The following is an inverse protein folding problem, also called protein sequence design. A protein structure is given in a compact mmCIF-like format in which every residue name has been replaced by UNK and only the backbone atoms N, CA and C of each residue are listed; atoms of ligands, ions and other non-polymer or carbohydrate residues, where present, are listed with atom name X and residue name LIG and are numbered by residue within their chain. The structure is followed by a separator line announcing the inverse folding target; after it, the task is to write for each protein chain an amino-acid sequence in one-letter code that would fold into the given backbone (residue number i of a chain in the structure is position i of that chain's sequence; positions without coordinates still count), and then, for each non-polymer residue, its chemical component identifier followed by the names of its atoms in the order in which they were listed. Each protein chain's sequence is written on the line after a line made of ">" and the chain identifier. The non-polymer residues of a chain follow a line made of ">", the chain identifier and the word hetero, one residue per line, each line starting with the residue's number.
data_IF_129925071642
#
_entry.id   IF_129925071642
#
_cell.length_a   1.000
_cell.length_b   1.000
_cell.length_c   1.000
_cell.angle_alpha   90.00
_cell.angle_beta   90.00
_cell.angle_gamma   90.00
#
_symmetry.space_group_name_H-M   'P 1'
#
loop_
_entity.id
_entity.type
_entity.pdbx_description
1 polymer ?
#
# COMPACT_ATOMS: atom_id res chain seq x y z
N UNK A 1 3.32 17.92 21.49
CA UNK A 1 3.06 16.88 20.54
C UNK A 1 1.69 16.91 20.38
N UNK A 2 0.89 16.62 18.68
CA UNK A 2 -0.54 16.79 18.33
C UNK A 2 -0.64 15.27 18.05
N UNK A 3 -2.05 14.96 18.53
CA UNK A 3 -2.54 13.44 18.41
C UNK A 3 -3.13 13.68 17.01
N UNK A 4 -2.84 13.03 15.76
CA UNK A 4 -3.68 12.60 14.72
C UNK A 4 -4.97 12.67 15.05
N UNK A 5 -5.90 13.47 13.81
CA UNK A 5 -7.31 12.43 14.10
C UNK A 5 -7.32 11.52 13.45
N UNK A 6 -8.86 11.04 13.20
CA UNK A 6 -9.09 9.86 12.84
C UNK A 6 -8.59 9.86 11.40
N UNK A 7 -9.51 10.95 10.90
CA UNK A 7 -8.91 11.34 9.12
C UNK A 7 -7.40 11.09 8.50
N UNK A 8 -6.21 11.55 10.06
CA UNK A 8 -5.24 11.53 9.47
C UNK A 8 -4.51 10.20 10.00
N UNK A 9 -5.22 9.74 10.62
CA UNK A 9 -5.09 8.11 11.21
C UNK A 9 -4.86 7.34 10.14
N UNK A 10 -6.08 7.73 9.48
CA UNK A 10 -6.42 6.74 8.11
C UNK A 10 -5.40 6.81 7.02
N UNK A 11 -5.24 8.53 6.92
CA UNK A 11 -4.22 7.93 5.99
C UNK A 11 -2.75 7.82 6.12
N UNK A 12 -2.79 8.03 7.37
CA UNK A 12 -1.21 6.92 8.06
C UNK A 12 -1.67 5.26 7.60
N UNK A 13 -2.46 5.09 8.21
CA UNK A 13 -2.70 3.21 7.51
C UNK A 13 -2.35 3.30 6.14
N UNK A 14 -2.92 3.83 5.20
CA UNK A 14 -3.49 3.67 3.92
C UNK A 14 -2.15 3.61 3.23
N UNK A 15 -1.05 4.85 3.61
CA UNK A 15 0.48 4.53 3.47
C UNK A 15 1.32 3.89 3.56
N UNK A 16 1.01 2.80 4.52
CA UNK A 16 1.43 1.50 5.02
C UNK A 16 0.54 0.31 4.29
N UNK A 17 -0.60 -0.26 3.74
CA UNK A 17 -1.14 -0.64 3.47
C UNK A 17 -1.16 -0.64 1.87
N UNK A 18 -1.20 0.20 1.43
CA UNK A 18 -0.92 0.26 -0.17
C UNK A 18 0.09 -0.43 -0.76
N UNK A 19 1.81 0.14 -0.50
CA UNK A 19 2.39 -0.77 -0.62
C UNK A 19 2.39 -2.32 -0.67
N UNK A 20 1.96 -2.69 0.96
CA UNK A 20 1.57 -3.94 1.25
C UNK A 20 0.85 -4.67 0.05
N UNK A 21 0.05 -4.11 0.06
CA UNK A 21 -1.42 -4.82 -1.19
C UNK A 21 -0.54 -4.80 -2.55
N UNK A 22 0.65 -3.39 -3.24
CA UNK A 22 1.42 -3.92 -4.27
C UNK A 22 2.42 -5.03 -4.26
N UNK A 23 2.88 -5.27 -3.10
CA UNK A 23 3.52 -6.72 -2.53
C UNK A 23 2.87 -7.90 -2.95
N UNK A 24 1.86 -7.76 -2.17
CA UNK A 24 0.92 -9.13 -2.38
C UNK A 24 0.16 -9.02 -4.00
N UNK A 25 0.15 -8.59 -4.45
CA UNK A 25 -0.40 -8.45 -5.99
C UNK A 25 0.26 -8.40 -7.12
N UNK A 26 1.68 -8.21 -6.65
CA UNK A 26 3.30 -9.04 -7.25
C UNK A 26 2.97 -10.39 -6.98
N UNK A 27 3.33 -10.78 -6.23
CA UNK A 27 3.48 -12.20 -5.46
C UNK A 27 2.05 -13.35 -6.10
N UNK A 28 1.25 -12.67 -6.16
CA UNK A 28 0.03 -13.64 -7.10
C UNK A 28 0.18 -13.44 -8.54
N UNK A 29 0.30 -12.25 -8.74
CA UNK A 29 1.02 -12.29 -9.89
C UNK A 29 1.68 -13.05 -11.01
N UNK A 30 2.83 -13.30 -9.72
CA UNK A 30 4.29 -14.27 -10.35
C UNK A 30 3.62 -16.05 -9.93
N UNK A 31 3.21 -16.26 -9.15
CA UNK A 31 2.66 -17.45 -8.38
C UNK A 31 1.05 -18.01 -10.16
N UNK A 32 0.52 -16.52 -10.33
CA UNK A 32 -0.30 -17.33 -11.02
C UNK A 32 0.14 -17.15 -12.78
N UNK A 33 1.11 -16.54 -12.87
CA UNK A 33 1.86 -16.84 -14.32
C UNK A 33 2.68 -17.73 -14.55
N UNK A 34 3.13 -18.75 -13.08
CA UNK A 34 3.59 -19.44 -13.36
C UNK A 34 2.78 -21.05 -13.19
N UNK A 35 1.67 -20.89 -13.29
CA UNK A 35 0.38 -21.41 -13.12
C UNK A 35 -0.01 -22.44 -14.06
N UNK A 36 -0.47 -23.32 -13.89
CA UNK A 36 -1.17 -24.11 -15.40
C UNK A 36 -2.84 -23.81 -14.96
N UNK A 37 -2.81 -22.47 -14.04
CA UNK A 37 -4.27 -22.21 -14.61
C UNK A 37 -4.80 -21.70 -15.75
N UNK A 38 -6.26 -22.34 -16.18
CA UNK A 38 -6.81 -21.27 -17.50
C UNK A 38 -7.04 -20.16 -17.61
N UNK A 39 -6.48 -19.32 -18.51
CA UNK A 39 -6.36 -17.71 -18.86
C UNK A 39 -6.01 -16.98 -17.57
N UNK A 40 -4.49 -17.46 -17.36
CA UNK A 40 -3.83 -17.09 -16.13
C UNK A 40 -2.96 -15.60 -17.38
N UNK A 41 -2.85 -15.64 -18.44
CA UNK A 41 -2.83 -13.92 -18.67
C UNK A 41 -4.03 -13.02 -18.80
N UNK A 42 -4.90 -13.77 -18.22
CA UNK A 42 -6.03 -12.52 -18.53
C UNK A 42 -6.44 -12.35 -16.74
N UNK A 43 -5.79 -13.09 -16.40
CA UNK A 43 -5.54 -13.07 -14.39
C UNK A 43 -4.62 -12.29 -14.19
N UNK A 44 -3.47 -12.40 -14.96
CA UNK A 44 -1.97 -11.46 -14.59
C UNK A 44 -2.22 -9.94 -15.17
N UNK A 45 -2.93 -10.24 -16.58
CA UNK A 45 -3.54 -8.61 -16.80
C UNK A 45 -4.32 -7.75 -15.77
N UNK A 46 -5.41 -8.24 -15.26
CA UNK A 46 -6.28 -7.81 -14.09
C UNK A 46 -5.39 -7.36 -13.06
N UNK A 47 -4.29 -7.81 -12.99
CA UNK A 47 -3.96 -7.50 -11.56
C UNK A 47 -3.17 -6.49 -12.11
N UNK A 48 -2.10 -6.37 -13.11
CA UNK A 48 -1.58 -5.20 -13.13
C UNK A 48 -2.18 -4.17 -13.20
N UNK A 49 -3.61 -3.95 -13.95
CA UNK A 49 -4.63 -3.25 -13.32
C UNK A 49 -4.81 -2.46 -12.23
N UNK A 50 -5.12 -3.63 -11.41
CA UNK A 50 -5.01 -3.37 -10.16
C UNK A 50 -3.55 -2.42 -9.33
N UNK A 51 -2.79 -2.80 -10.01
CA UNK A 51 -1.63 -2.58 -9.07
C UNK A 51 -1.49 -1.08 -9.74
N UNK A 52 -1.90 -0.42 -11.24
CA UNK A 52 -1.80 0.61 -11.65
C UNK A 52 -2.87 1.25 -10.42
N UNK A 53 -3.88 1.23 -10.23
CA UNK A 53 -4.84 1.72 -9.51
C UNK A 53 -4.15 2.00 -8.06
N UNK A 54 -3.87 0.93 -7.47
CA UNK A 54 -3.48 1.28 -5.40
C UNK A 54 -1.98 2.07 -6.09
N UNK A 55 -1.00 2.10 -7.16
CA UNK A 55 -0.20 3.01 -7.17
C UNK A 55 -0.62 4.80 -6.87
N UNK A 56 -1.76 4.97 -7.87
CA UNK A 56 -2.28 6.26 -8.40
C UNK A 56 -2.83 6.36 -6.74
N UNK A 57 -3.79 5.76 -6.00
CA UNK A 57 -3.97 6.05 -4.43
C UNK A 57 -3.04 5.99 -3.41
N UNK A 58 -1.68 5.25 -3.76
CA UNK A 58 -0.49 5.45 -2.79
C UNK A 58 0.36 7.45 -3.19
N UNK A 59 0.24 7.40 -4.34
CA UNK A 59 0.74 8.78 -5.08
C UNK A 59 -0.56 9.76 -3.94
N UNK A 60 -1.67 10.05 -4.11
CA UNK A 60 -2.29 10.73 -3.53
C UNK A 60 -2.40 10.90 -2.03
N UNK A 61 -2.60 9.61 -1.00
CA UNK A 61 -1.92 9.76 0.06
C UNK A 61 -0.95 9.82 0.69
N UNK A 62 0.48 10.27 -0.05
CA UNK A 62 1.58 10.53 0.38
C UNK A 62 1.47 12.43 -0.55
N UNK A 63 0.70 12.59 -0.98
CA UNK A 63 0.56 13.76 -1.31
C UNK A 63 -0.18 14.61 0.42
N UNK A 64 -1.94 14.03 0.22
CA UNK A 64 -2.47 14.51 1.51
C UNK A 64 -1.23 14.74 2.73
N UNK A 65 -0.78 13.64 3.06
CA UNK A 65 0.60 13.25 4.11
C UNK A 65 0.96 14.21 4.30
N UNK A 66 1.49 14.99 3.43
CA UNK A 66 3.09 16.21 3.09
C UNK A 66 1.73 17.14 3.03
N UNK A 67 0.68 16.89 3.07
CA UNK A 67 -0.09 18.71 3.01
C UNK A 67 -0.47 18.77 4.31
N UNK A 68 -1.07 17.61 5.09
CA UNK A 68 -1.01 18.00 6.75
C UNK A 68 0.24 17.41 7.61
N UNK A 69 1.37 18.15 6.96
CA UNK A 69 2.59 18.06 7.80
C UNK A 69 2.94 17.10 8.22
N UNK A 70 2.55 15.58 8.04
CA UNK A 70 2.67 14.47 8.51
C UNK A 70 3.81 13.79 8.37
N UNK A 71 4.83 13.08 8.51
CA UNK A 71 5.61 12.41 8.17
C UNK A 71 6.36 11.13 8.24
N UNK A 72 6.12 10.06 7.79
CA UNK A 72 5.68 8.45 8.11
C UNK A 72 7.18 8.16 7.86
N UNK A 73 7.58 7.30 8.93
CA UNK A 73 8.77 6.97 9.10
C UNK A 73 9.07 5.56 8.03
N UNK A 74 9.97 4.63 7.91
CA UNK A 74 9.81 3.30 7.14
C UNK A 74 9.10 2.10 8.25
N UNK A 75 8.25 1.59 7.49
CA UNK A 75 8.14 0.27 8.21
C UNK A 75 8.52 -0.82 8.23
N UNK A 76 8.03 -1.26 9.90
CA UNK A 76 8.89 -2.63 9.82
C UNK A 76 7.85 -4.25 9.91
N UNK A 77 7.99 -4.89 9.45
CA UNK A 77 7.44 -5.91 8.96
C UNK A 77 7.28 -7.54 9.90
N UNK A 78 6.69 -7.36 10.19
CA UNK A 78 6.62 -9.39 10.89
C UNK A 78 5.75 -10.11 10.11
N UNK A 79 5.75 -11.28 10.37
CA UNK A 79 4.72 -12.47 9.97
C UNK A 79 3.18 -11.64 10.56
N UNK A 80 2.77 -11.10 11.36
CA UNK A 80 1.77 -10.97 12.29
C UNK A 80 1.34 -9.41 12.15
N UNK A 81 2.14 -8.46 12.00
CA UNK A 81 1.94 -6.95 12.20
C UNK A 81 3.11 -6.13 11.14
N UNK A 82 2.64 -4.99 11.13
CA UNK A 82 3.16 -3.93 10.24
C UNK A 82 3.57 -2.52 11.29
N UNK A 83 4.70 -2.06 11.73
CA UNK A 83 5.04 -0.99 12.92
C UNK A 83 5.14 -0.06 11.83
N UNK A 84 4.91 1.16 12.22
CA UNK A 84 5.46 2.52 11.91
C UNK A 84 5.40 3.40 12.96
N UNK A 85 6.66 4.52 12.39
CA UNK A 85 6.60 5.68 13.03
C UNK A 85 6.22 6.88 12.62
N UNK A 86 5.68 7.96 13.21
CA UNK A 86 5.09 8.93 12.60
C UNK A 86 5.18 9.94 13.44
N UNK A 87 5.14 11.02 12.54
CA UNK A 87 5.33 12.61 13.39
C UNK A 87 4.54 13.48 12.49
N UNK A 88 3.48 14.04 13.41
CA UNK A 88 3.04 15.12 13.15
C UNK A 88 3.91 16.41 13.51
N UNK A 89 3.29 17.49 12.49
CA UNK A 89 3.72 18.85 13.17
C UNK A 89 2.66 19.30 14.42
#
# INVERSE_FOLDING_TARGET
>A
MRMPVDAELELIKWHVIYPFLLDVLQDNMDITFNSNMRFRELFVCHMEMLMDKVSQEQVIVRKHLRTAGIKVFDAEWNKTEIRVGYLCR
#
